data_IF_558551856962
#
_entry.id   IF_558551856962
#
_cell.length_a   1.000
_cell.length_b   1.000
_cell.length_c   1.000
_cell.angle_alpha   90.00
_cell.angle_beta   90.00
_cell.angle_gamma   90.00
#
_symmetry.space_group_name_H-M   'P 1'
#
loop_
_entity.id
_entity.type
_entity.pdbx_description
1 polymer ?
#
# COMPACT_ATOMS: atom_id res chain seq x y z
N UNK A 1 -34.25 -13.12 -20.44
CA UNK A 1 -32.65 -12.37 -20.49
C UNK A 1 -32.02 -13.10 -18.90
N UNK A 2 -30.82 -14.52 -19.71
CA UNK A 2 -29.55 -15.12 -19.24
C UNK A 2 -28.69 -13.89 -18.99
N UNK A 3 -28.82 -13.05 -17.65
CA UNK A 3 -28.11 -12.36 -17.19
C UNK A 3 -26.36 -12.87 -17.11
N UNK A 4 -25.33 -12.45 -17.76
CA UNK A 4 -24.36 -13.09 -17.64
C UNK A 4 -23.47 -13.36 -16.56
N UNK A 5 -23.95 -12.18 -15.70
CA UNK A 5 -23.29 -11.55 -14.50
C UNK A 5 -23.76 -12.31 -13.10
N UNK A 6 -25.12 -12.98 -13.18
CA UNK A 6 -25.72 -14.09 -12.45
C UNK A 6 -25.00 -15.60 -12.73
N UNK A 7 -24.60 -15.41 -13.70
CA UNK A 7 -23.97 -17.10 -14.18
C UNK A 7 -22.88 -17.39 -13.27
N UNK A 8 -22.16 -15.91 -12.90
CA UNK A 8 -20.61 -15.93 -12.90
C UNK A 8 -20.92 -16.09 -10.96
N UNK A 9 -22.07 -15.78 -10.31
CA UNK A 9 -21.74 -15.93 -8.54
C UNK A 9 -22.20 -17.52 -8.80
N UNK A 10 -22.90 -18.54 -9.45
CA UNK A 10 -22.88 -19.67 -9.31
C UNK A 10 -21.55 -21.02 -10.03
N UNK A 11 -20.59 -20.32 -10.58
CA UNK A 11 -18.97 -20.92 -11.17
C UNK A 11 -18.69 -21.08 -9.94
N UNK A 12 -18.00 -22.56 -9.97
CA UNK A 12 -17.29 -22.53 -8.83
C UNK A 12 -15.63 -22.39 -8.68
N UNK A 13 -15.09 -21.61 -9.86
CA UNK A 13 -13.77 -20.98 -10.97
C UNK A 13 -14.88 -19.68 -11.38
N UNK A 14 -13.54 -18.64 -11.07
CA UNK A 14 -13.66 -17.61 -11.89
C UNK A 14 -12.71 -17.16 -12.49
N UNK A 15 -12.50 -16.86 -13.38
CA UNK A 15 -11.55 -16.12 -14.30
C UNK A 15 -11.30 -14.53 -14.00
N UNK A 16 -10.46 -13.97 -13.84
CA UNK A 16 -10.12 -12.83 -13.66
C UNK A 16 -8.41 -12.45 -15.05
N UNK A 17 -9.05 -11.49 -15.59
CA UNK A 17 -8.28 -10.80 -16.47
C UNK A 17 -7.63 -9.61 -15.78
N UNK A 18 -6.24 -9.73 -15.45
CA UNK A 18 -5.22 -8.66 -14.83
C UNK A 18 -4.42 -7.67 -16.15
N UNK A 19 -4.50 -6.35 -16.26
CA UNK A 19 -3.96 -5.62 -17.47
C UNK A 19 -2.36 -5.60 -17.53
N UNK A 20 -2.02 -6.08 -18.09
CA UNK A 20 -0.30 -6.11 -18.28
C UNK A 20 0.35 -4.87 -18.09
N UNK A 21 -0.39 -3.94 -18.43
CA UNK A 21 0.08 -1.94 -17.94
C UNK A 21 -0.62 -1.26 -17.13
N UNK A 22 -1.39 -2.42 -16.45
CA UNK A 22 -1.98 -1.89 -15.19
C UNK A 22 -1.90 -3.10 -14.16
N UNK A 23 -1.31 -3.44 -13.58
CA UNK A 23 -1.77 -5.16 -12.66
C UNK A 23 -2.47 -5.19 -11.35
N UNK A 24 -2.96 -3.28 -11.52
CA UNK A 24 -3.94 -3.09 -10.60
C UNK A 24 -5.43 -3.28 -10.58
N UNK A 25 -5.34 -3.52 -12.63
CA UNK A 25 -6.69 -3.34 -13.15
C UNK A 25 -7.00 -4.48 -13.98
N UNK A 26 -8.11 -5.05 -13.37
CA UNK A 26 -8.93 -6.31 -13.56
C UNK A 26 -10.22 -6.73 -14.54
N UNK A 27 -10.35 -7.27 -15.02
CA UNK A 27 -11.67 -7.11 -15.78
C UNK A 27 -12.33 -8.54 -15.12
N UNK A 28 -13.30 -9.19 -14.81
CA UNK A 28 -14.53 -10.25 -14.62
C UNK A 28 -15.03 -10.98 -15.74
N UNK A 29 -15.55 -9.93 -16.41
CA UNK A 29 -16.93 -10.28 -17.13
C UNK A 29 -17.04 -8.85 -18.30
N UNK A 30 -17.27 -8.40 -18.94
CA UNK A 30 -16.97 -9.71 -20.18
C UNK A 30 -15.99 -10.18 -20.69
N UNK A 31 -16.04 -11.56 -21.07
CA UNK A 31 -14.22 -11.87 -21.05
C UNK A 31 -13.83 -10.42 -22.73
N UNK A 32 -12.36 -10.22 -22.02
CA UNK A 32 -11.51 -9.11 -22.99
C UNK A 32 -11.33 -9.74 -24.17
N UNK A 33 -11.27 -9.43 -25.60
CA UNK A 33 -11.59 -9.74 -26.64
C UNK A 33 -9.91 -10.17 -27.12
N UNK A 34 -8.90 -9.17 -26.84
CA UNK A 34 -7.42 -8.84 -26.80
C UNK A 34 -6.43 -9.85 -25.72
N UNK A 35 -6.67 -10.78 -25.35
CA UNK A 35 -6.12 -12.30 -24.44
C UNK A 35 -4.70 -11.75 -24.20
N UNK A 36 -4.14 -11.66 -24.86
CA UNK A 36 -2.41 -11.30 -25.65
C UNK A 36 -2.32 -9.62 -23.95
N UNK A 37 -2.83 -9.36 -23.98
CA UNK A 37 -2.52 -7.69 -23.02
C UNK A 37 -2.83 -8.05 -21.45
N UNK A 38 -3.83 -9.35 -20.86
CA UNK A 38 -4.06 -9.76 -20.02
C UNK A 38 -3.33 -10.81 -19.22
N UNK A 39 -3.05 -10.64 -18.07
CA UNK A 39 -3.03 -12.14 -17.01
C UNK A 39 -4.30 -12.92 -16.65
N UNK A 40 -4.32 -14.02 -16.76
CA UNK A 40 -5.46 -14.97 -16.43
C UNK A 40 -5.40 -15.69 -14.82
N UNK A 41 -6.14 -15.44 -13.63
CA UNK A 41 -5.82 -15.33 -12.90
C UNK A 41 -7.53 -16.34 -12.37
N UNK A 42 -7.13 -17.43 -11.85
CA UNK A 42 -8.45 -18.56 -11.18
C UNK A 42 -8.73 -18.31 -10.00
N UNK A 43 -9.65 -17.96 -9.83
CA UNK A 43 -10.05 -18.13 -8.02
C UNK A 43 -11.55 -18.51 -7.74
N UNK A 44 -11.81 -18.89 -6.82
CA UNK A 44 -12.57 -19.47 -6.35
C UNK A 44 -13.69 -18.11 -5.58
N UNK A 45 -12.90 -17.18 -5.18
CA UNK A 45 -13.52 -16.25 -4.11
C UNK A 45 -12.93 -14.80 -4.73
N UNK A 46 -14.32 -13.98 -5.01
CA UNK A 46 -13.81 -13.03 -5.48
C UNK A 46 -13.55 -11.94 -5.24
N UNK A 47 -14.22 -12.02 -3.71
CA UNK A 47 -13.63 -11.37 -2.66
C UNK A 47 -12.10 -11.06 -2.55
N UNK A 48 -11.32 -12.03 -3.02
CA UNK A 48 -9.77 -11.79 -2.54
C UNK A 48 -8.93 -10.72 -3.48
N UNK A 49 -9.88 -10.68 -4.61
CA UNK A 49 -9.02 -9.73 -5.92
C UNK A 49 -9.33 -8.17 -5.18
N UNK A 50 -9.99 -8.06 -4.41
CA UNK A 50 -10.18 -6.58 -3.76
C UNK A 50 -9.32 -5.94 -3.46
N UNK A 51 -8.64 -4.93 -4.14
CA UNK A 51 -7.49 -4.67 -3.78
C UNK A 51 -6.12 -5.22 -3.16
N UNK A 52 -6.09 -6.44 -4.31
CA UNK A 52 -4.64 -6.93 -4.80
C UNK A 52 -4.48 -6.34 -6.30
N UNK A 53 -2.96 -6.28 -6.50
CA UNK A 53 -1.99 -6.53 -7.86
C UNK A 53 -2.09 -7.79 -8.49
N UNK A 54 -1.75 -8.09 -9.84
CA UNK A 54 -1.23 -9.30 -10.04
C UNK A 54 0.04 -9.52 -10.27
N UNK A 55 1.05 -10.27 -9.44
CA UNK A 55 2.41 -10.65 -9.99
C UNK A 55 3.20 -11.43 -10.78
N UNK A 56 3.63 -11.17 -11.88
CA UNK A 56 3.79 -11.82 -13.12
C UNK A 56 4.75 -12.46 -12.54
N UNK A 57 5.50 -12.74 -11.68
CA UNK A 57 7.08 -13.20 -11.26
C UNK A 57 6.15 -14.74 -10.62
N UNK A 58 5.39 -14.27 -9.76
CA UNK A 58 4.94 -15.35 -9.28
C UNK A 58 3.50 -16.10 -9.08
N UNK A 59 2.88 -15.43 -9.78
CA UNK A 59 1.79 -15.79 -10.40
C UNK A 59 0.08 -15.42 -9.40
N UNK A 60 0.41 -14.95 -8.24
CA UNK A 60 -0.57 -14.82 -7.21
C UNK A 60 -0.30 -13.18 -7.39
N UNK A 61 -1.66 -13.00 -6.35
CA UNK A 61 -1.90 -11.77 -6.07
C UNK A 61 -1.56 -11.41 -4.66
N UNK A 62 -0.94 -9.95 -4.92
CA UNK A 62 -0.05 -9.49 -3.97
C UNK A 62 -1.17 -8.34 -3.79
N UNK A 63 -1.27 -7.76 -1.76
CA UNK A 63 -1.55 -6.34 -2.17
C UNK A 63 -1.41 -5.03 -2.53
N UNK A 64 -2.23 -4.16 -3.33
CA UNK A 64 -1.39 -2.76 -4.19
C UNK A 64 -0.89 -2.04 -2.69
N UNK A 65 0.51 -1.62 -3.28
CA UNK A 65 1.25 -0.52 -2.57
C UNK A 65 0.50 0.12 -2.91
N UNK A 66 0.55 1.14 -0.95
CA UNK A 66 -0.13 2.37 -1.03
C UNK A 66 0.38 3.45 -2.06
N UNK A 67 -0.34 4.31 -2.40
CA UNK A 67 0.08 5.13 -3.25
C UNK A 67 0.95 5.71 -2.65
N UNK A 68 2.50 6.36 -3.52
CA UNK A 68 3.45 6.96 -2.77
C UNK A 68 2.67 8.43 -2.25
N UNK A 69 2.10 9.21 -3.08
CA UNK A 69 1.21 10.36 -2.71
C UNK A 69 0.66 10.19 -0.98
N UNK A 70 0.02 9.38 -1.08
CA UNK A 70 -0.55 9.13 -0.10
C UNK A 70 -0.16 8.56 1.06
N UNK A 71 1.40 7.60 0.99
CA UNK A 71 2.03 7.16 2.00
C UNK A 71 3.37 8.55 2.43
N UNK A 72 4.04 9.93 1.30
CA UNK A 72 4.15 11.33 2.02
C UNK A 72 3.13 11.88 2.31
N UNK A 73 1.71 11.95 2.09
CA UNK A 73 1.17 12.78 3.44
C UNK A 73 0.79 12.60 4.56
N UNK A 74 0.46 10.85 4.64
CA UNK A 74 0.56 10.17 5.94
C UNK A 74 2.03 10.64 6.76
N UNK A 75 2.92 10.39 5.83
CA UNK A 75 4.46 10.66 6.82
C UNK A 75 4.65 11.81 7.09
N UNK A 76 4.29 12.77 6.17
CA UNK A 76 3.99 14.09 6.83
C UNK A 76 3.49 14.73 8.01
N UNK A 77 2.07 14.01 8.05
CA UNK A 77 1.06 14.20 8.81
C UNK A 77 1.80 13.39 10.14
N UNK A 78 2.42 12.58 10.36
CA UNK A 78 2.73 11.55 11.41
C UNK A 78 4.33 12.83 12.11
N UNK A 79 4.69 13.24 10.79
CA UNK A 79 5.98 13.80 11.54
C UNK A 79 5.70 14.97 12.07
N UNK A 80 4.12 15.63 11.68
CA UNK A 80 3.67 17.03 12.43
C UNK A 80 3.59 17.21 13.75
N UNK A 81 2.52 15.42 13.70
CA UNK A 81 1.80 15.80 14.77
C UNK A 81 2.91 14.86 16.07
N UNK A 82 3.35 13.84 15.46
CA UNK A 82 4.38 13.13 16.51
C UNK A 82 5.71 13.13 17.14
N UNK A 83 6.60 13.76 15.80
CA UNK A 83 8.08 14.06 15.78
C UNK A 83 8.57 15.59 16.41
N UNK A 84 7.59 16.34 15.42
CA UNK A 84 7.79 17.72 15.35
C UNK A 84 8.21 18.16 16.90
N UNK A 85 6.88 17.96 18.11
CA UNK A 85 6.68 18.36 19.26
C UNK A 85 8.29 17.95 19.82
N UNK A 86 8.74 16.75 19.68
CA UNK A 86 9.42 15.50 20.43
C UNK A 86 10.78 16.45 19.97
N UNK A 87 10.94 16.82 19.00
CA UNK A 87 12.25 17.83 18.32
C UNK A 87 12.25 19.29 18.82
N UNK A 88 11.19 20.05 18.98
CA UNK A 88 11.46 21.21 19.98
C UNK A 88 11.49 21.16 21.70
N UNK A 89 11.21 19.65 21.74
CA UNK A 89 11.14 19.43 23.51
C UNK A 89 12.55 19.12 23.35
N UNK A 90 13.02 18.88 22.71
CA UNK A 90 14.50 18.45 22.65
C UNK A 90 15.07 20.17 22.74
N UNK A 91 15.27 20.78 21.87
CA UNK A 91 15.81 22.21 21.37
C UNK A 91 15.62 22.66 22.55
N UNK A 92 14.66 22.63 23.54
CA UNK A 92 14.30 23.15 25.05
C UNK A 92 15.38 22.82 26.04
N UNK A 93 15.43 21.52 25.87
CA UNK A 93 16.55 20.96 26.90
C UNK A 93 17.77 20.99 26.96
N UNK A 94 18.43 21.41 25.92
CA UNK A 94 19.66 21.42 24.85
C UNK A 94 19.97 23.17 25.28
N UNK A 95 18.81 24.00 25.23
CA UNK A 95 19.31 25.36 25.31
C UNK A 95 19.34 25.96 26.80
N UNK A 96 18.22 24.98 27.40
CA UNK A 96 18.04 25.06 28.84
C UNK A 96 19.55 24.46 29.71
N UNK A 97 20.61 23.70 28.96
CA UNK A 97 21.01 22.84 29.77
C UNK A 97 20.48 21.64 30.33
N UNK A 98 19.57 20.99 30.59
CA UNK A 98 18.77 20.14 31.20
C UNK A 98 19.61 18.71 30.64
N UNK A 99 19.89 18.78 29.25
CA UNK A 99 20.53 16.97 28.82
C UNK A 99 21.74 17.61 27.41
N UNK A 100 21.93 16.68 27.41
CA UNK A 100 23.31 16.96 26.21
C UNK A 100 22.19 16.72 24.83
N UNK A 101 22.84 17.15 23.70
CA UNK A 101 22.27 16.98 22.53
C UNK A 101 22.09 15.50 22.22
N UNK A 102 23.07 14.42 22.53
CA UNK A 102 22.48 13.21 22.19
C UNK A 102 21.70 12.73 22.75
N UNK A 103 21.19 13.02 24.13
CA UNK A 103 20.31 12.62 25.23
C UNK A 103 19.03 13.27 24.68
N UNK A 104 19.04 14.73 24.51
CA UNK A 104 17.92 15.06 24.12
C UNK A 104 17.12 14.80 22.91
N UNK A 105 17.84 14.48 21.98
CA UNK A 105 17.60 14.24 20.47
C UNK A 105 16.85 12.45 20.62
N UNK A 106 17.20 11.78 21.13
CA UNK A 106 17.08 9.87 21.43
C UNK A 106 15.73 9.70 20.77
N UNK A 107 14.43 10.29 22.31
CA UNK A 107 13.06 10.14 21.57
C UNK A 107 12.66 10.50 20.34
N UNK A 108 12.75 11.53 19.68
CA UNK A 108 12.98 12.36 18.52
C UNK A 108 13.63 11.49 17.39
N UNK A 109 14.58 10.89 17.01
CA UNK A 109 15.56 9.81 15.96
C UNK A 109 14.58 8.84 16.37
N UNK A 110 14.18 8.13 17.58
CA UNK A 110 13.45 6.96 17.50
C UNK A 110 12.37 6.74 16.96
N UNK A 111 11.36 8.14 17.14
CA UNK A 111 9.76 8.42 17.15
C UNK A 111 10.27 8.38 15.07
N UNK A 112 11.14 9.45 14.66
CA UNK A 112 11.38 9.13 12.91
C UNK A 112 11.35 7.92 12.58
N UNK A 113 12.73 7.31 12.63
CA UNK A 113 12.58 5.56 12.59
C UNK A 113 11.13 4.48 12.57
N UNK A 114 10.91 4.89 13.83
CA UNK A 114 9.09 4.12 13.56
C UNK A 114 7.96 5.04 12.80
N UNK A 115 8.15 6.18 12.54
CA UNK A 115 7.42 6.60 11.68
C UNK A 115 7.91 6.25 10.14
N UNK A 116 9.13 6.51 10.05
CA UNK A 116 9.80 5.73 8.34
C UNK A 116 9.35 3.57 8.26
N UNK A 117 9.33 3.43 9.32
CA UNK A 117 8.80 1.86 9.33
C UNK A 117 7.21 2.01 9.05
N UNK A 118 6.78 2.15 9.49
CA UNK A 118 4.85 2.57 9.02
C UNK A 118 4.65 3.29 7.92
N UNK A 119 5.27 3.70 7.10
CA UNK A 119 5.07 4.45 5.87
C UNK A 119 6.30 4.69 5.14
N UNK A 120 6.75 3.41 4.75
CA UNK A 120 7.84 3.43 3.70
C UNK A 120 7.90 3.51 2.80
N UNK A 121 8.56 4.50 2.57
CA UNK A 121 8.88 4.86 1.24
C UNK A 121 9.35 4.14 -0.12
N UNK A 122 9.40 3.90 -1.47
CA UNK A 122 10.15 2.91 -2.21
C UNK A 122 11.56 2.78 -2.31
N UNK A 123 11.78 4.33 -2.22
CA UNK A 123 13.52 4.17 -2.64
C UNK A 123 14.36 4.85 -1.33
N UNK A 124 13.66 4.53 -0.18
CA UNK A 124 14.44 5.21 0.75
C UNK A 124 15.78 4.28 1.21
#
# INVERSE_FOLDING_TARGET
MNDAYGLLKTKEVHTVYFRKSNLMEYQIFPAPKDLENWYLYETNDLSEVGGMMYDPSTGTLVSTPTPTEDTLRWRKEAYQQEADPLYLDAQFDIATGRKTAEEALQPWIAKVAEIKERFPLPNE
#
